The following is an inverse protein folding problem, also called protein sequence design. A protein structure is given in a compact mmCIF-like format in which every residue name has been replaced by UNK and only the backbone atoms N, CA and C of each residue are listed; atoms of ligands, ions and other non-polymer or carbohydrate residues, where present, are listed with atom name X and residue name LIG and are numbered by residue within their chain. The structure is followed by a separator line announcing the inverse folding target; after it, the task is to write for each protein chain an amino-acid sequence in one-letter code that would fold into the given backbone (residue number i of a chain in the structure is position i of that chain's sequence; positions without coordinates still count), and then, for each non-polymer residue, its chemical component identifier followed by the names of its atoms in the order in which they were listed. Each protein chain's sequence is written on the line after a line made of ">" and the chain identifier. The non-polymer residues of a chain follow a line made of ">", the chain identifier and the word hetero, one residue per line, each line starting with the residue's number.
data_IF_462999421385
#
_entry.id   IF_462999421385
#
_cell.length_a   1.000
_cell.length_b   1.000
_cell.length_c   1.000
_cell.angle_alpha   90.00
_cell.angle_beta   90.00
_cell.angle_gamma   90.00
#
_symmetry.space_group_name_H-M   'P 1'
#
loop_
_entity.id
_entity.type
_entity.pdbx_description
1 polymer ?
#
# COMPACT_ATOMS: atom_id res chain seq x y z
N UNK A 1 -6.14 28.03 40.59
CA UNK A 1 -6.59 27.80 39.20
C UNK A 1 -5.40 27.62 38.24
N UNK A 2 -5.09 26.30 37.75
CA UNK A 2 -3.83 25.65 36.92
C UNK A 2 -4.07 26.36 35.28
N UNK A 3 -3.09 26.75 35.49
CA UNK A 3 -2.59 27.14 33.82
C UNK A 3 -1.32 26.20 32.89
N UNK A 4 -1.83 25.54 32.09
CA UNK A 4 -0.27 24.77 32.32
C UNK A 4 -0.52 25.32 30.68
N UNK A 5 0.20 25.75 30.42
CA UNK A 5 0.74 26.68 28.96
C UNK A 5 1.78 25.33 28.44
N UNK A 6 1.40 24.71 27.34
CA UNK A 6 2.39 24.06 26.52
C UNK A 6 3.09 24.65 25.50
N UNK A 7 4.12 24.73 26.11
CA UNK A 7 5.72 25.44 25.28
C UNK A 7 5.50 24.74 24.20
N UNK A 8 4.80 25.08 23.03
CA UNK A 8 5.36 24.43 21.28
C UNK A 8 6.70 24.54 21.36
N UNK A 9 7.33 23.57 21.31
CA UNK A 9 8.83 23.39 20.80
C UNK A 9 8.77 23.63 19.29
N UNK A 10 9.42 24.91 18.99
CA UNK A 10 9.66 25.06 17.11
C UNK A 10 9.86 23.66 16.17
N UNK A 11 9.32 23.69 15.71
CA UNK A 11 9.35 23.11 14.27
C UNK A 11 10.85 22.44 13.73
N UNK A 12 11.96 23.46 13.95
CA UNK A 12 13.24 24.10 13.65
C UNK A 12 13.92 22.25 14.46
N UNK A 13 12.88 21.68 15.10
CA UNK A 13 13.95 20.60 15.66
C UNK A 13 14.06 18.79 15.18
N UNK A 14 12.97 18.83 13.78
CA UNK A 14 13.04 18.22 12.84
C UNK A 14 13.72 18.18 11.42
N UNK A 15 14.82 19.20 11.12
CA UNK A 15 15.35 19.69 10.41
C UNK A 15 17.03 19.06 10.42
N UNK A 16 16.93 17.87 11.12
CA UNK A 16 18.38 16.89 10.26
C UNK A 16 18.35 16.64 9.23
N UNK A 17 19.61 17.10 8.80
CA UNK A 17 20.06 16.93 7.32
C UNK A 17 19.36 15.78 6.78
N UNK A 18 18.88 15.43 6.03
CA UNK A 18 18.16 14.23 5.73
C UNK A 18 19.06 13.43 5.05
N UNK A 19 20.30 12.29 5.71
CA UNK A 19 21.48 11.62 4.83
C UNK A 19 20.45 10.30 3.98
N UNK A 20 21.27 11.00 2.85
CA UNK A 20 20.87 10.20 1.20
C UNK A 20 21.48 8.75 1.44
N UNK A 21 20.89 7.60 1.42
CA UNK A 21 21.18 6.73 1.43
C UNK A 21 22.91 6.17 0.37
N UNK A 22 22.90 6.72 -0.80
CA UNK A 22 23.77 6.45 -1.69
C UNK A 22 25.04 7.34 -0.81
N UNK A 23 24.67 7.95 0.66
CA UNK A 23 26.22 8.28 1.31
C UNK A 23 26.50 6.91 2.45
N UNK A 24 25.28 5.91 2.94
CA UNK A 24 25.44 4.89 3.83
C UNK A 24 26.98 3.75 2.83
N UNK A 25 26.94 3.83 1.25
CA UNK A 25 27.93 3.32 1.66
C UNK A 25 29.41 3.73 1.37
N UNK A 26 29.65 5.04 1.69
CA UNK A 26 30.28 5.78 2.25
C UNK A 26 30.61 6.59 4.13
N UNK A 27 29.30 6.15 4.38
CA UNK A 27 29.76 6.43 6.07
C UNK A 27 30.82 5.58 6.80
N UNK A 28 32.28 5.96 6.79
CA UNK A 28 32.95 5.46 7.37
C UNK A 28 32.47 4.58 8.77
N UNK A 29 33.32 3.17 8.68
CA UNK A 29 33.41 2.05 9.27
C UNK A 29 33.15 2.35 10.90
N UNK A 30 32.99 3.36 11.28
CA UNK A 30 32.99 4.02 12.40
C UNK A 30 31.76 4.66 13.45
N UNK A 31 30.69 4.55 12.41
CA UNK A 31 29.67 5.37 13.13
C UNK A 31 28.84 4.28 13.15
N UNK A 32 27.54 3.98 14.38
CA UNK A 32 26.70 3.41 14.65
C UNK A 32 25.35 3.88 14.26
N UNK A 33 24.84 3.77 13.25
CA UNK A 33 23.48 4.09 12.80
C UNK A 33 22.09 3.55 13.57
N UNK A 34 21.28 4.28 13.63
CA UNK A 34 20.05 3.33 14.17
C UNK A 34 19.48 2.73 13.48
N UNK A 35 19.08 2.17 13.72
CA UNK A 35 17.81 0.72 12.76
C UNK A 35 16.85 1.41 11.35
N UNK A 36 16.43 2.50 12.05
CA UNK A 36 15.11 3.28 11.78
C UNK A 36 15.47 3.84 10.33
N UNK A 37 16.89 4.45 10.98
CA UNK A 37 17.78 5.89 9.90
C UNK A 37 18.33 4.55 8.69
N UNK A 38 18.57 3.51 8.77
CA UNK A 38 18.56 2.26 8.06
C UNK A 38 17.62 1.95 7.13
N UNK A 39 16.25 1.55 7.65
CA UNK A 39 15.24 0.99 7.12
C UNK A 39 14.79 2.04 6.00
N UNK A 40 15.07 3.51 6.57
CA UNK A 40 14.19 4.98 6.06
C UNK A 40 14.52 4.94 4.58
N UNK A 41 16.38 4.71 4.68
CA UNK A 41 17.19 4.99 3.67
C UNK A 41 16.87 4.28 2.61
N UNK A 42 17.27 3.34 2.77
CA UNK A 42 17.05 1.34 2.01
C UNK A 42 15.69 1.44 1.64
N UNK A 43 14.27 2.42 2.10
CA UNK A 43 13.46 2.25 1.64
C UNK A 43 13.41 3.27 0.49
N UNK A 44 13.44 4.37 0.99
CA UNK A 44 12.59 6.00 0.84
C UNK A 44 13.56 6.98 0.05
N UNK A 45 15.15 6.76 0.27
CA UNK A 45 16.06 7.96 -0.01
C UNK A 45 16.14 8.28 -1.50
N UNK A 46 16.01 9.40 -1.61
CA UNK A 46 15.37 10.15 -3.03
C UNK A 46 16.43 9.16 -4.52
N UNK A 47 17.95 9.02 -4.14
CA UNK A 47 17.71 8.58 -5.85
C UNK A 47 18.46 7.20 -5.60
N UNK A 48 18.18 6.35 -4.56
CA UNK A 48 19.16 4.58 -4.35
C UNK A 48 17.83 4.03 -3.87
N UNK A 49 17.26 4.76 -2.77
CA UNK A 49 16.00 3.89 -1.85
C UNK A 49 15.10 2.92 -3.13
N UNK A 50 15.11 1.92 -2.18
CA UNK A 50 14.05 0.50 -3.28
C UNK A 50 12.68 1.12 -4.06
N UNK A 51 12.01 2.10 -3.39
CA UNK A 51 10.98 2.62 -3.81
C UNK A 51 11.22 4.45 -4.89
N UNK A 52 12.33 4.66 -4.25
CA UNK A 52 12.41 6.30 -4.93
C UNK A 52 13.39 5.46 -6.60
N UNK A 53 13.70 4.49 -7.20
CA UNK A 53 14.43 4.31 -7.99
C UNK A 53 13.44 4.10 -9.44
N UNK A 54 13.75 5.09 -10.14
CA UNK A 54 12.91 5.73 -11.47
C UNK A 54 13.33 4.07 -11.98
N UNK A 55 12.11 3.83 -13.29
CA UNK A 55 12.09 2.73 -13.71
C UNK A 55 11.98 1.13 -13.63
N UNK A 56 11.96 1.05 -12.16
CA UNK A 56 11.54 -0.31 -11.42
C UNK A 56 10.00 -0.28 -11.15
N UNK A 57 9.10 -1.26 -11.40
CA UNK A 57 8.04 -1.55 -11.56
C UNK A 57 8.28 -2.29 -10.46
N UNK A 58 7.78 -1.79 -8.54
CA UNK A 58 7.70 -2.02 -7.52
C UNK A 58 6.74 -3.18 -7.14
N UNK A 59 5.24 -3.59 -7.89
CA UNK A 59 4.03 -3.61 -7.88
C UNK A 59 4.21 -3.98 -9.05
N UNK A 60 3.49 -5.55 -9.26
CA UNK A 60 3.10 -6.03 -10.64
C UNK A 60 1.27 -6.47 -10.85
N UNK A 61 0.91 -6.35 -11.48
CA UNK A 61 -0.28 -6.98 -12.11
C UNK A 61 -0.05 -8.05 -12.77
N UNK A 62 -1.10 -8.94 -12.97
CA UNK A 62 -0.94 -9.85 -13.83
C UNK A 62 -1.87 -9.79 -15.24
N UNK A 63 -1.42 -9.89 -16.16
CA UNK A 63 -2.00 -9.40 -17.32
C UNK A 63 -3.18 -10.55 -17.82
N UNK A 64 -3.32 -11.37 -16.66
CA UNK A 64 -4.58 -12.59 -16.88
C UNK A 64 -4.69 -13.01 -15.55
N UNK A 65 -6.38 -12.90 -15.13
CA UNK A 65 -7.12 -13.38 -14.05
C UNK A 65 -6.04 -15.22 -13.90
N UNK A 66 -5.60 -15.20 -12.80
CA UNK A 66 -5.84 -16.78 -12.68
C UNK A 66 -7.32 -17.21 -12.61
N UNK A 67 -7.23 -18.75 -13.31
CA UNK A 67 -8.38 -19.36 -13.36
C UNK A 67 -8.76 -20.27 -11.86
N UNK A 68 -8.83 -20.18 -11.26
CA UNK A 68 -8.79 -20.92 -9.87
C UNK A 68 -9.84 -21.57 -9.89
N UNK A 69 -10.40 -21.94 -10.33
CA UNK A 69 -11.48 -22.90 -10.80
C UNK A 69 -11.07 -24.59 -11.22
N UNK A 70 -10.10 -23.42 -11.65
CA UNK A 70 -9.52 -24.75 -12.92
C UNK A 70 -8.71 -25.81 -12.16
N UNK A 71 -7.41 -24.74 -11.05
CA UNK A 71 -7.06 -25.49 -10.24
C UNK A 71 -7.08 -26.86 -8.60
N UNK A 72 -6.46 -27.63 -9.02
CA UNK A 72 -5.91 -28.81 -8.43
C UNK A 72 -6.14 -28.48 -6.45
N UNK A 73 -5.68 -27.49 -6.07
CA UNK A 73 -5.07 -26.86 -4.90
C UNK A 73 -3.70 -26.23 -5.00
N UNK A 74 -3.34 -25.87 -3.72
CA UNK A 74 -2.27 -25.06 -3.39
C UNK A 74 -1.02 -25.43 -4.62
N UNK A 75 -0.46 -26.55 -4.66
CA UNK A 75 0.81 -27.20 -5.40
C UNK A 75 0.52 -26.64 -7.26
N UNK A 76 -0.61 -26.57 -7.37
CA UNK A 76 -0.57 -26.11 -8.92
C UNK A 76 -0.85 -24.64 -8.62
N UNK A 77 -1.52 -23.84 -8.29
CA UNK A 77 -1.29 -22.00 -7.90
C UNK A 77 -0.02 -21.97 -7.34
N UNK A 78 0.79 -22.36 -6.64
CA UNK A 78 2.23 -22.14 -6.35
C UNK A 78 3.36 -22.68 -7.38
N UNK A 79 2.93 -22.93 -8.07
CA UNK A 79 3.44 -23.61 -9.56
C UNK A 79 2.85 -22.48 -10.53
N UNK A 80 2.13 -21.84 -10.81
CA UNK A 80 1.43 -21.11 -11.28
C UNK A 80 2.08 -19.70 -10.78
N UNK A 81 1.85 -19.49 -9.65
CA UNK A 81 2.79 -17.86 -9.22
C UNK A 81 4.32 -18.04 -9.57
N UNK A 82 4.93 -19.08 -9.63
CA UNK A 82 6.47 -18.93 -9.49
C UNK A 82 6.47 -18.82 -10.88
N UNK A 83 6.01 -18.99 -11.98
CA UNK A 83 5.89 -19.23 -13.64
C UNK A 83 5.64 -17.57 -13.53
N UNK A 84 4.73 -16.63 -13.00
CA UNK A 84 4.71 -15.18 -13.27
C UNK A 84 5.87 -14.59 -12.67
N UNK A 85 6.28 -15.39 -11.77
CA UNK A 85 7.45 -14.62 -11.19
C UNK A 85 8.85 -14.66 -11.77
N UNK A 86 8.73 -15.81 -12.77
CA UNK A 86 9.93 -16.03 -13.86
C UNK A 86 10.21 -15.21 -14.56
N UNK A 87 8.90 -14.52 -15.49
CA UNK A 87 8.66 -13.66 -16.27
C UNK A 87 8.98 -12.60 -16.14
N UNK A 88 9.01 -11.88 -14.57
CA UNK A 88 9.35 -10.35 -14.12
C UNK A 88 9.57 -10.56 -12.51
N UNK A 89 11.07 -10.81 -12.38
CA UNK A 89 11.67 -10.97 -10.91
C UNK A 89 11.44 -9.76 -9.98
N UNK A 90 11.59 -8.68 -10.37
CA UNK A 90 11.54 -7.54 -9.56
C UNK A 90 10.56 -6.62 -9.14
N UNK A 91 9.39 -7.72 -9.30
CA UNK A 91 8.41 -6.99 -8.59
C UNK A 91 7.63 -7.66 -8.18
N UNK A 92 6.60 -7.45 -7.03
CA UNK A 92 6.13 -8.33 -6.28
C UNK A 92 4.68 -8.26 -6.46
N UNK A 93 3.71 -9.63 -6.48
CA UNK A 93 2.56 -9.62 -6.40
C UNK A 93 1.80 -9.44 -5.07
N UNK A 94 1.07 -8.25 -4.85
CA UNK A 94 0.19 -8.52 -3.20
C UNK A 94 -1.34 -9.45 -3.38
N UNK A 95 -2.03 -9.73 -2.27
CA UNK A 95 -3.15 -10.41 -2.38
C UNK A 95 -4.17 -9.71 -3.64
N UNK A 96 -3.82 -8.45 -3.15
CA UNK A 96 -4.64 -7.25 -4.19
C UNK A 96 -4.66 -7.59 -5.75
N UNK A 97 -3.43 -7.99 -6.11
CA UNK A 97 -3.19 -8.41 -7.81
C UNK A 97 -3.41 -9.69 -7.86
N UNK A 98 -3.08 -10.88 -6.90
CA UNK A 98 -3.33 -12.37 -7.55
C UNK A 98 -4.44 -12.30 -7.35
N UNK A 99 -5.74 -12.07 -6.60
CA UNK A 99 -7.14 -12.54 -6.86
C UNK A 99 -8.00 -11.31 -6.59
N UNK A 100 -7.07 -10.30 -7.75
CA UNK A 100 -8.34 -9.36 -8.04
C UNK A 100 -9.12 -10.17 -9.32
N UNK A 101 -10.46 -9.82 -9.28
CA UNK A 101 -11.09 -8.31 -7.98
C UNK A 101 -11.87 -8.64 -6.58
N UNK A 102 -11.69 -9.98 -6.49
CA UNK A 102 -12.62 -10.32 -5.24
C UNK A 102 -11.52 -10.14 -4.10
N UNK A 103 -10.22 -10.20 -3.88
CA UNK A 103 -9.43 -9.63 -2.54
C UNK A 103 -10.46 -8.20 -2.12
N UNK A 104 -10.07 -7.70 -2.73
CA UNK A 104 -11.20 -5.98 -2.68
C UNK A 104 -12.37 -5.83 -2.67
N UNK A 105 -13.43 -7.01 -3.04
CA UNK A 105 -14.86 -7.16 -3.14
C UNK A 105 -15.36 -8.01 -1.50
N UNK A 106 -14.17 -8.71 -1.08
CA UNK A 106 -14.74 -9.19 0.24
C UNK A 106 -14.25 -7.96 1.47
N UNK A 107 -13.24 -7.26 1.08
CA UNK A 107 -13.14 -5.96 1.61
C UNK A 107 -14.20 -4.52 1.91
N UNK A 108 -15.03 -4.80 0.10
CA UNK A 108 -15.89 -3.49 0.31
C UNK A 108 -16.97 -4.50 1.01
N UNK A 109 -17.23 -5.84 0.99
CA UNK A 109 -18.50 -6.37 1.77
C UNK A 109 -18.52 -6.36 3.44
N UNK A 110 -16.55 -6.52 3.38
CA UNK A 110 -17.10 -5.85 5.13
C UNK A 110 -17.45 -4.86 5.42
N UNK A 111 -16.92 -3.43 4.92
CA UNK A 111 -16.80 -2.28 4.77
C UNK A 111 -18.57 -1.66 5.05
N UNK A 112 -19.19 -2.44 4.24
CA UNK A 112 -20.68 -2.47 4.03
C UNK A 112 -21.49 -3.01 5.09
N UNK A 113 -20.81 -3.79 5.41
CA UNK A 113 -21.67 -4.69 6.84
C UNK A 113 -21.29 -4.06 8.40
N UNK A 114 -20.07 -3.18 8.55
CA UNK A 114 -20.47 -2.27 9.43
C UNK A 114 -21.21 -1.64 10.29
N UNK A 115 -21.55 -1.43 11.71
CA UNK A 115 -22.60 -0.60 11.85
C UNK A 115 -22.36 0.38 11.52
N UNK A 116 -23.48 1.39 11.19
CA UNK A 116 -23.60 3.01 11.81
C UNK A 116 -22.94 3.55 10.00
N UNK A 117 -22.47 2.68 9.21
CA UNK A 117 -22.09 3.18 7.80
C UNK A 117 -23.10 3.69 6.50
N UNK A 118 -23.64 4.21 6.24
CA UNK A 118 -24.24 4.67 5.31
C UNK A 118 -23.77 5.80 4.06
N UNK A 119 -24.45 5.91 3.62
CA UNK A 119 -24.33 7.39 1.97
C UNK A 119 -23.43 8.64 2.63
N UNK A 120 -23.59 9.33 3.74
CA UNK A 120 -23.13 10.25 4.30
C UNK A 120 -21.89 10.54 4.98
N UNK A 121 -21.72 9.15 5.34
CA UNK A 121 -20.56 8.60 6.49
C UNK A 121 -19.45 8.18 6.30
N UNK A 122 -19.44 7.58 4.90
CA UNK A 122 -18.27 6.17 4.62
C UNK A 122 -17.10 7.06 4.16
N UNK A 123 -16.12 7.10 4.66
CA UNK A 123 -14.68 7.65 4.54
C UNK A 123 -13.85 6.44 4.68
N UNK A 124 -13.17 6.19 3.09
CA UNK A 124 -12.30 5.12 3.07
C UNK A 124 -10.68 5.68 3.17
N UNK A 125 -9.76 5.42 3.69
CA UNK A 125 -8.16 5.63 3.75
C UNK A 125 -7.11 4.67 3.53
N UNK A 126 -6.46 4.35 2.76
CA UNK A 126 -5.82 3.42 2.07
C UNK A 126 -4.12 3.56 2.07
N UNK A 127 -3.60 3.27 3.48
CA UNK A 127 -2.11 3.53 3.65
C UNK A 127 -0.85 2.70 2.81
N UNK A 128 -0.54 3.23 1.67
CA UNK A 128 0.54 2.62 0.79
C UNK A 128 -0.15 1.77 -0.18
N UNK A 129 -1.24 2.45 -0.92
CA UNK A 129 -2.07 1.99 -1.63
C UNK A 129 -1.49 1.63 -2.94
N UNK A 130 -0.35 1.41 -3.59
CA UNK A 130 0.15 0.85 -4.37
C UNK A 130 0.32 1.42 -5.21
N UNK A 131 -0.39 -0.43 -6.37
CA UNK A 131 -0.95 0.01 -8.04
C UNK A 131 -2.68 0.78 -7.69
N UNK A 132 -3.04 0.74 -6.53
CA UNK A 132 -4.02 1.36 -6.79
C UNK A 132 -5.35 0.38 -6.92
N UNK A 133 -5.16 -0.70 -7.38
CA UNK A 133 -5.93 -1.89 -7.31
C UNK A 133 -7.22 -2.02 -6.71
N UNK A 134 -6.59 -2.11 -5.30
CA UNK A 134 -7.56 -2.26 -4.31
C UNK A 134 -8.68 -1.28 -3.97
N UNK A 135 -8.28 0.20 -4.19
CA UNK A 135 -8.77 1.10 -4.05
C UNK A 135 -10.01 1.03 -5.22
N UNK A 136 -9.33 0.69 -6.34
CA UNK A 136 -10.59 0.65 -7.67
C UNK A 136 -11.26 -0.30 -7.55
N UNK A 137 -10.81 -1.73 -7.07
CA UNK A 137 -12.33 -2.53 -7.29
C UNK A 137 -12.93 -2.81 -6.06
N UNK A 138 -12.86 -2.02 -4.75
CA UNK A 138 -13.55 -1.96 -4.03
C UNK A 138 -14.86 -0.36 -4.43
N UNK A 139 -13.97 0.82 -5.20
CA UNK A 139 -15.00 1.67 -5.54
C UNK A 139 -15.79 0.69 -6.43
N UNK A 140 -15.44 0.22 -7.48
CA UNK A 140 -16.35 -0.66 -8.36
C UNK A 140 -17.96 -1.29 -7.40
N UNK A 141 -17.12 -2.22 -7.17
CA UNK A 141 -17.77 -3.27 -5.91
C UNK A 141 -18.73 -1.99 -4.81
N UNK A 142 -19.06 -1.30 -4.35
CA UNK A 142 -19.69 -0.47 -3.89
C UNK A 142 -20.46 0.26 -5.15
N UNK A 143 -19.85 0.78 -6.16
CA UNK A 143 -21.12 1.11 -7.12
C UNK A 143 -22.40 0.56 -7.52
N UNK A 144 -21.78 -0.84 -8.12
CA UNK A 144 -22.56 -1.56 -8.67
C UNK A 144 -23.73 -2.15 -7.24
N UNK A 145 -23.74 -2.08 -5.89
CA UNK A 145 -23.84 -2.48 -4.65
C UNK A 145 -24.77 -1.25 -4.00
N UNK A 146 -24.69 -0.68 -4.76
CA UNK A 146 -25.35 1.25 -4.07
C UNK A 146 -26.56 1.00 -3.88
N UNK A 147 -27.71 0.37 -4.73
CA UNK A 147 -29.05 0.10 -4.77
C UNK A 147 -29.07 -0.43 -3.77
N UNK A 148 -28.13 -1.47 -3.13
CA UNK A 148 -28.74 -2.75 -2.08
C UNK A 148 -28.66 -2.11 -1.13
N UNK A 149 -27.46 -1.13 -0.77
CA UNK A 149 -26.94 -0.72 0.58
C UNK A 149 -26.98 1.01 0.81
N UNK A 150 -27.81 1.13 0.16
CA UNK A 150 -28.22 3.03 0.19
C UNK A 150 -26.95 3.43 0.15
N UNK A 151 -26.02 3.60 0.09
CA UNK A 151 -24.31 4.24 -0.06
C UNK A 151 -24.67 4.25 -1.51
N UNK A 152 -23.92 5.86 -1.49
CA UNK A 152 -23.52 6.50 -2.93
C UNK A 152 -22.11 6.95 -1.85
N UNK A 153 -21.41 7.19 -3.04
CA UNK A 153 -19.66 7.55 -3.30
C UNK A 153 -19.69 9.09 -3.66
N UNK A 154 -19.54 9.52 -2.42
CA UNK A 154 -19.50 10.93 -2.11
C UNK A 154 -17.86 11.55 -1.71
N UNK A 155 -17.17 10.08 -0.81
CA UNK A 155 -16.13 10.32 -0.70
C UNK A 155 -14.57 10.08 -1.75
N UNK A 156 -13.85 10.70 -0.99
CA UNK A 156 -12.23 11.10 -1.42
C UNK A 156 -11.48 9.84 -1.03
N UNK A 157 -10.87 8.96 -2.02
CA UNK A 157 -9.78 7.67 -1.41
C UNK A 157 -8.63 8.82 -1.37
N UNK A 158 -8.03 8.91 -0.41
CA UNK A 158 -6.45 9.27 -0.20
C UNK A 158 -5.84 8.10 -0.08
N UNK A 159 -4.93 7.88 -1.37
CA UNK A 159 -4.03 7.30 -1.67
C UNK A 159 -2.86 8.00 -0.96
N UNK A 160 -2.26 7.71 0.07
CA UNK A 160 -0.69 8.04 0.07
C UNK A 160 0.32 6.68 -0.03
N UNK A 161 0.62 7.38 -1.12
CA UNK A 161 2.32 7.10 -1.81
C UNK A 161 3.10 7.79 -0.81
#
# INVERSE_FOLDING_TARGET
>A
MYSVRHRCKSASFWRRERISYCTIRTLSTSESILTREFIYGALYAKNCGYFAREGRDVLRSLDHEIDFENLWGESEYRAKIDQEYRVQSEAWMTPVEIFAPFYSHALAKYILRLPDVNSENLRIFEAGGGSGINALHILNYIQVSSDEVNVHLSGVIYIWL
#
